data_IF_432547361862
#
_entry.id   IF_432547361862
#
_cell.length_a   1.000
_cell.length_b   1.000
_cell.length_c   1.000
_cell.angle_alpha   90.00
_cell.angle_beta   90.00
_cell.angle_gamma   90.00
#
_symmetry.space_group_name_H-M   'P 1'
#
loop_
_entity.id
_entity.type
_entity.pdbx_description
1 polymer ?
#
# COMPACT_ATOMS: atom_id res chain seq x y z
N UNK A 1 -4.94 -5.90 33.06
CA UNK A 1 -5.27 -4.41 33.31
C UNK A 1 -5.07 -3.64 32.18
N UNK A 2 -6.27 -3.15 31.24
CA UNK A 2 -6.14 -2.31 30.29
C UNK A 2 -5.86 -0.69 30.73
N UNK A 3 -4.55 -0.71 30.64
CA UNK A 3 -3.97 0.86 30.79
C UNK A 3 -4.80 1.70 29.82
N UNK A 4 -5.98 2.23 30.42
CA UNK A 4 -6.61 3.10 29.94
C UNK A 4 -5.94 4.47 29.36
N UNK A 5 -5.25 4.26 28.53
CA UNK A 5 -4.47 4.99 27.66
C UNK A 5 -4.87 5.66 26.66
N UNK A 6 -5.97 6.22 27.10
CA UNK A 6 -6.57 7.75 25.65
C UNK A 6 -5.15 7.90 25.02
N UNK A 7 -5.75 8.39 23.73
CA UNK A 7 -4.55 8.89 22.93
C UNK A 7 -4.76 9.85 22.97
N UNK A 8 -3.92 10.72 23.37
CA UNK A 8 -3.78 11.63 24.08
C UNK A 8 -4.10 13.60 23.35
N UNK A 9 -4.40 12.99 21.72
CA UNK A 9 -4.61 14.17 20.58
C UNK A 9 -5.79 13.99 19.69
N UNK A 10 -6.27 14.67 19.23
CA UNK A 10 -7.19 14.43 18.04
C UNK A 10 -6.78 13.85 16.94
N UNK A 11 -6.37 13.42 16.08
CA UNK A 11 -6.05 13.32 14.57
C UNK A 11 -6.26 14.14 13.52
N UNK A 12 -5.46 14.84 13.22
CA UNK A 12 -5.87 15.87 12.17
C UNK A 12 -6.27 15.48 11.19
N UNK A 13 -7.27 16.08 10.88
CA UNK A 13 -8.54 15.88 10.23
C UNK A 13 -9.39 14.70 9.66
N UNK A 14 -10.36 14.33 9.42
CA UNK A 14 -10.45 13.33 8.56
C UNK A 14 -10.40 13.30 6.65
N UNK A 15 -10.09 12.09 7.04
CA UNK A 15 -9.16 11.99 5.25
C UNK A 15 -10.50 11.90 4.20
N UNK A 16 -11.35 12.70 4.40
CA UNK A 16 -12.10 12.98 2.83
C UNK A 16 -12.06 14.20 2.24
N UNK A 17 -11.27 14.77 2.13
CA UNK A 17 -10.77 15.72 1.04
C UNK A 17 -9.31 15.19 0.57
N UNK A 18 -9.15 14.74 -0.80
CA UNK A 18 -7.78 14.80 -1.66
C UNK A 18 -7.07 15.75 -1.78
N UNK A 19 -7.44 16.91 -1.09
CA UNK A 19 -6.69 18.38 -1.34
C UNK A 19 -5.99 18.78 -0.08
N UNK A 20 -4.79 17.67 0.32
CA UNK A 20 -4.74 17.44 2.19
C UNK A 20 -3.63 18.67 1.60
N UNK A 21 -3.85 19.99 2.64
CA UNK A 21 -2.61 21.06 2.33
C UNK A 21 -1.92 20.39 2.89
N UNK A 22 -0.08 21.04 3.17
CA UNK A 22 0.86 20.70 3.50
C UNK A 22 1.10 20.52 4.95
N UNK A 23 -0.03 21.72 5.41
CA UNK A 23 -0.17 21.82 7.16
C UNK A 23 -0.30 20.34 7.45
N UNK A 24 -1.42 19.66 7.15
CA UNK A 24 -2.37 18.58 7.46
C UNK A 24 -1.35 17.58 7.41
N UNK A 25 -0.71 17.06 6.63
CA UNK A 25 0.50 16.06 6.47
C UNK A 25 1.53 16.31 7.66
N UNK A 26 2.03 17.29 7.84
CA UNK A 26 3.30 17.19 8.80
C UNK A 26 2.45 17.22 10.51
N UNK A 27 0.93 17.50 10.64
CA UNK A 27 0.35 17.05 11.95
C UNK A 27 0.34 15.38 12.00
N UNK A 28 -0.02 14.72 10.85
CA UNK A 28 -0.05 13.34 10.95
C UNK A 28 0.93 12.57 11.08
N UNK A 29 2.47 13.12 10.08
CA UNK A 29 3.89 12.61 10.94
C UNK A 29 3.95 13.27 12.06
N UNK A 30 3.59 14.60 12.47
CA UNK A 30 3.69 14.77 14.18
C UNK A 30 2.83 13.69 14.81
N UNK A 31 2.20 13.23 14.59
CA UNK A 31 0.64 12.29 15.41
C UNK A 31 1.88 11.02 15.61
N UNK A 32 2.39 10.81 14.38
CA UNK A 32 3.21 9.15 14.71
C UNK A 32 4.24 9.42 15.44
N UNK A 33 4.81 10.60 15.11
CA UNK A 33 6.44 10.42 15.91
C UNK A 33 6.37 11.13 17.10
N UNK A 34 4.83 11.25 17.62
CA UNK A 34 4.76 11.73 19.36
C UNK A 34 5.24 10.59 19.93
N UNK A 35 6.10 11.16 21.17
CA UNK A 35 6.23 10.20 22.52
C UNK A 35 5.04 9.49 23.02
N UNK A 36 4.01 10.04 22.77
CA UNK A 36 2.45 10.04 23.48
C UNK A 36 2.39 8.57 22.32
N UNK A 37 1.94 8.85 21.52
CA UNK A 37 1.64 7.78 20.39
C UNK A 37 2.37 6.40 20.35
N UNK A 38 3.62 6.75 20.52
CA UNK A 38 4.70 5.42 20.52
C UNK A 38 4.42 4.67 21.65
N UNK A 39 4.18 5.37 22.81
CA UNK A 39 3.49 4.86 24.16
C UNK A 39 2.44 4.04 24.16
N UNK A 40 1.70 4.81 23.16
CA UNK A 40 0.17 4.10 23.40
C UNK A 40 0.08 2.38 22.46
N UNK A 41 1.03 2.57 21.42
CA UNK A 41 1.58 1.34 20.49
C UNK A 41 2.31 0.60 21.28
N UNK A 42 3.44 0.94 22.29
CA UNK A 42 3.92 0.16 22.56
C UNK A 42 3.69 -0.76 23.86
N UNK A 43 2.76 -0.59 24.63
CA UNK A 43 1.67 -0.40 26.01
C UNK A 43 0.69 -1.96 25.11
N UNK A 44 1.16 -1.68 23.58
CA UNK A 44 0.00 -3.00 23.29
C UNK A 44 0.73 -4.12 22.52
N UNK A 45 1.80 -3.99 22.14
CA UNK A 45 2.94 -4.60 22.07
C UNK A 45 3.35 -5.13 20.35
N UNK A 46 3.53 -3.23 20.38
CA UNK A 46 4.05 -2.65 18.34
C UNK A 46 4.69 -1.71 19.19
N UNK A 47 5.81 -1.68 18.47
CA UNK A 47 7.12 -0.82 18.67
C UNK A 47 7.26 -0.12 17.40
N UNK A 48 6.63 1.08 17.20
CA UNK A 48 6.69 1.49 15.92
C UNK A 48 7.85 2.26 15.27
N UNK A 49 8.21 2.00 13.79
CA UNK A 49 9.33 2.36 13.60
C UNK A 49 9.65 3.85 13.58
N UNK A 50 10.92 4.56 13.58
CA UNK A 50 11.60 5.83 13.50
C UNK A 50 11.95 6.25 12.34
N UNK A 51 11.18 7.65 12.19
CA UNK A 51 11.00 8.48 10.93
C UNK A 51 12.66 8.98 11.43
N UNK A 52 13.74 9.21 9.98
CA UNK A 52 14.83 9.36 10.01
C UNK A 52 14.81 11.13 9.97
N UNK A 53 15.65 11.80 10.35
CA UNK A 53 15.87 13.05 10.16
C UNK A 53 15.92 13.28 8.78
N UNK A 54 15.31 14.71 8.32
CA UNK A 54 15.87 15.50 7.23
C UNK A 54 16.96 15.89 7.71
N UNK A 55 17.48 16.07 5.92
CA UNK A 55 18.85 17.15 6.18
C UNK A 55 18.23 18.71 6.54
N UNK A 56 19.12 19.58 6.66
CA UNK A 56 18.87 20.93 7.36
C UNK A 56 18.39 22.06 5.99
N UNK A 57 18.63 21.50 5.02
CA UNK A 57 17.54 22.10 3.65
C UNK A 57 16.46 21.53 3.31
N UNK A 58 15.45 20.25 3.32
CA UNK A 58 14.71 20.15 2.73
C UNK A 58 13.40 20.70 3.78
N UNK A 59 12.78 21.28 2.67
CA UNK A 59 11.48 22.17 2.79
C UNK A 59 10.15 20.93 3.01
N UNK A 60 10.77 19.92 2.86
CA UNK A 60 9.55 18.23 2.67
C UNK A 60 9.87 17.55 3.83
N UNK A 61 8.41 17.58 4.48
CA UNK A 61 8.94 16.21 5.15
C UNK A 61 9.01 14.76 4.90
N UNK A 62 10.24 14.15 5.81
CA UNK A 62 10.65 12.69 5.52
C UNK A 62 9.72 11.58 5.55
N UNK A 63 9.36 11.28 4.43
CA UNK A 63 8.57 9.98 4.30
C UNK A 63 9.52 8.66 5.17
N UNK A 64 10.63 8.66 4.97
CA UNK A 64 11.11 7.63 5.24
C UNK A 64 11.45 6.97 6.94
N UNK A 65 11.28 5.53 7.11
CA UNK A 65 10.85 5.16 8.52
C UNK A 65 11.86 3.81 8.46
N UNK A 66 12.73 3.52 9.75
CA UNK A 66 13.53 2.05 10.15
C UNK A 66 12.73 1.41 11.48
N UNK A 67 13.09 0.56 11.41
CA UNK A 67 12.75 -0.39 12.31
C UNK A 67 13.89 0.44 13.38
N UNK A 68 13.21 0.00 14.65
CA UNK A 68 13.52 0.29 15.93
C UNK A 68 14.57 -0.54 16.48
N UNK A 69 13.98 -1.83 16.62
CA UNK A 69 14.43 -2.76 16.98
C UNK A 69 15.23 -3.57 16.13
N UNK A 70 16.19 -4.39 15.99
CA UNK A 70 17.29 -5.27 15.06
C UNK A 70 16.28 -6.28 14.57
N UNK A 71 16.50 -6.65 13.17
CA UNK A 71 16.12 -7.32 12.61
C UNK A 71 16.98 -8.35 12.53
N UNK A 72 16.55 -9.68 12.45
CA UNK A 72 17.72 -10.52 11.42
C UNK A 72 18.16 -10.01 10.09
N UNK A 73 19.51 -10.80 9.88
CA UNK A 73 20.26 -10.80 8.29
C UNK A 73 19.21 -10.76 7.32
N UNK A 74 18.51 -11.73 7.51
CA UNK A 74 17.48 -12.71 6.26
C UNK A 74 16.52 -13.30 7.03
N UNK A 75 15.16 -13.54 6.85
CA UNK A 75 14.42 -13.93 6.90
C UNK A 75 13.40 -14.50 5.95
N UNK A 76 13.27 -15.60 5.84
CA UNK A 76 12.53 -16.05 5.08
C UNK A 76 10.88 -16.08 5.06
N UNK A 77 10.02 -16.10 4.53
CA UNK A 77 8.69 -15.64 4.26
C UNK A 77 7.91 -16.81 5.22
N UNK A 78 7.13 -16.94 6.61
CA UNK A 78 6.20 -17.67 6.56
C UNK A 78 4.79 -16.63 6.63
N UNK A 79 3.84 -16.99 5.94
CA UNK A 79 2.54 -16.39 5.32
C UNK A 79 1.70 -16.14 6.82
N UNK A 80 1.18 -14.92 7.31
CA UNK A 80 1.41 -13.77 6.36
C UNK A 80 2.34 -12.79 6.35
N UNK A 81 3.36 -12.92 6.93
CA UNK A 81 5.15 -12.03 6.87
C UNK A 81 5.70 -12.62 6.14
N UNK A 82 6.12 -11.53 5.39
CA UNK A 82 6.80 -11.33 4.02
C UNK A 82 8.49 -11.88 4.15
N UNK A 83 9.12 -12.14 3.24
CA UNK A 83 10.60 -12.46 3.37
C UNK A 83 11.42 -11.06 3.39
N UNK A 84 12.38 -10.80 4.19
CA UNK A 84 13.13 -9.66 4.54
C UNK A 84 14.71 -9.49 4.79
N UNK A 85 15.32 -8.63 4.67
CA UNK A 85 16.49 -8.70 4.94
C UNK A 85 16.45 -7.49 5.87
N UNK A 86 17.85 -7.34 7.11
CA UNK A 86 18.49 -6.36 8.02
C UNK A 86 18.19 -5.43 7.78
N UNK A 87 17.92 -4.58 8.64
CA UNK A 87 17.45 -2.78 8.53
C UNK A 87 18.75 -2.45 9.20
N UNK A 88 19.44 -2.83 10.20
CA UNK A 88 20.42 -1.97 11.08
C UNK A 88 21.43 -1.53 10.38
N UNK A 89 21.81 -1.29 8.74
CA UNK A 89 23.19 -0.99 8.35
C UNK A 89 23.07 0.59 8.08
N UNK A 90 21.99 1.59 7.96
CA UNK A 90 21.69 2.47 7.57
C UNK A 90 22.15 3.66 8.63
N UNK A 91 23.26 4.03 8.49
CA UNK A 91 23.90 5.10 9.12
C UNK A 91 23.75 6.63 8.73
N UNK A 92 23.56 7.65 9.52
CA UNK A 92 23.33 8.76 8.86
C UNK A 92 24.02 9.21 8.07
N UNK A 93 25.69 8.52 8.27
CA UNK A 93 26.59 9.77 7.20
C UNK A 93 26.10 8.80 5.52
N UNK A 94 25.55 7.89 5.55
CA UNK A 94 25.07 6.95 4.43
C UNK A 94 24.37 7.98 3.79
N UNK A 95 23.27 8.16 4.44
CA UNK A 95 22.02 9.14 4.12
C UNK A 95 22.36 10.29 3.29
N UNK A 96 23.19 10.82 3.61
CA UNK A 96 23.48 12.38 3.44
C UNK A 96 24.78 12.05 2.34
N UNK A 97 25.24 10.92 2.01
CA UNK A 97 26.07 10.67 0.53
C UNK A 97 25.05 10.87 -0.21
N UNK A 98 24.13 9.68 -0.08
CA UNK A 98 23.31 9.36 -1.21
C UNK A 98 22.68 10.36 -1.31
N UNK A 99 21.76 11.34 -0.39
CA UNK A 99 21.21 12.54 -0.97
C UNK A 99 22.14 13.92 -1.76
N UNK A 100 23.46 13.73 -1.99
CA UNK A 100 23.82 14.90 -2.57
C UNK A 100 24.36 14.34 -4.01
N UNK A 101 24.44 13.15 -4.45
CA UNK A 101 24.76 12.33 -5.20
C UNK A 101 23.14 12.74 -6.75
N UNK A 102 22.36 13.30 -5.59
CA UNK A 102 20.94 13.44 -6.36
C UNK A 102 20.78 14.33 -6.96
N UNK A 103 21.83 15.98 -7.27
CA UNK A 103 21.74 16.90 -7.59
C UNK A 103 21.58 17.24 -9.54
N UNK A 104 21.18 15.93 -10.04
CA UNK A 104 21.15 15.72 -11.41
C UNK A 104 20.50 15.38 -12.05
N UNK A 105 19.47 16.45 -12.94
CA UNK A 105 18.60 15.85 -13.61
C UNK A 105 17.95 14.43 -14.10
N UNK A 106 16.92 14.27 -13.34
CA UNK A 106 15.77 13.83 -13.98
C UNK A 106 14.49 13.53 -12.73
N UNK A 107 13.12 13.23 -12.88
CA UNK A 107 12.48 12.66 -12.19
C UNK A 107 11.96 11.82 -12.36
N UNK A 108 12.57 10.57 -12.30
CA UNK A 108 12.60 9.12 -12.79
C UNK A 108 13.76 8.46 -11.41
N UNK A 109 14.03 8.70 -10.57
CA UNK A 109 15.13 8.53 -9.50
C UNK A 109 14.69 8.16 -8.71
N UNK A 110 13.57 7.58 -7.90
CA UNK A 110 13.34 7.44 -6.28
C UNK A 110 14.02 5.89 -5.75
N UNK A 111 15.60 6.02 -5.83
CA UNK A 111 16.19 5.47 -4.89
C UNK A 111 17.37 5.92 -4.45
N UNK A 112 17.01 5.98 -3.17
CA UNK A 112 18.04 5.55 -2.06
C UNK A 112 17.51 5.38 -0.75
N UNK A 113 18.62 5.03 0.15
CA UNK A 113 18.41 4.36 1.39
C UNK A 113 17.06 4.49 2.22
N UNK A 114 15.88 3.98 2.84
CA UNK A 114 14.84 3.93 3.52
C UNK A 114 13.47 3.60 2.52
N UNK A 115 12.82 2.95 3.37
CA UNK A 115 11.39 2.76 3.05
C UNK A 115 10.59 3.87 2.58
N UNK A 116 10.40 3.51 0.93
CA UNK A 116 9.29 4.29 0.23
C UNK A 116 8.32 4.19 0.12
N UNK A 117 6.98 4.65 1.10
CA UNK A 117 6.03 4.78 1.31
C UNK A 117 5.20 5.29 -0.16
N UNK A 118 5.18 4.60 -1.44
CA UNK A 118 4.18 4.85 -2.22
C UNK A 118 3.62 6.15 -2.33
N UNK A 119 3.52 7.32 -3.69
CA UNK A 119 2.80 8.15 -3.76
C UNK A 119 1.49 8.10 -3.14
N UNK A 120 0.63 7.26 -3.26
CA UNK A 120 -0.66 6.74 -2.36
C UNK A 120 -0.66 6.63 -0.88
N UNK A 121 0.06 5.66 -0.60
CA UNK A 121 0.75 5.47 0.94
C UNK A 121 1.37 6.50 2.33
N UNK A 122 1.85 7.38 1.08
CA UNK A 122 2.79 8.49 2.27
C UNK A 122 2.49 9.64 1.83
N UNK A 123 1.55 10.33 1.01
CA UNK A 123 0.98 11.38 0.60
C UNK A 123 -0.28 11.59 1.50
N UNK A 124 -0.29 11.06 2.58
CA UNK A 124 -1.93 11.26 3.19
C UNK A 124 -1.12 10.45 4.95
N UNK A 125 0.15 10.37 5.53
CA UNK A 125 0.05 9.94 6.89
C UNK A 125 -0.83 9.31 7.08
N UNK A 126 -1.55 8.30 6.88
CA UNK A 126 -2.29 7.26 7.71
C UNK A 126 -1.60 6.16 8.03
N UNK A 127 -0.40 5.60 7.28
CA UNK A 127 0.02 4.54 7.48
C UNK A 127 1.51 4.75 8.24
N UNK A 128 1.69 4.10 9.45
CA UNK A 128 3.24 3.78 10.01
C UNK A 128 3.18 2.26 9.98
N UNK A 129 4.83 2.03 10.14
CA UNK A 129 5.34 0.81 10.33
C UNK A 129 5.67 -0.05 11.58
N UNK A 130 5.57 -0.96 11.87
CA UNK A 130 6.08 -1.64 13.27
C UNK A 130 6.40 -2.25 13.19
N UNK A 131 6.91 -2.84 14.81
CA UNK A 131 7.32 -4.53 15.10
C UNK A 131 6.70 -4.86 15.98
N UNK A 132 5.92 -6.22 16.03
CA UNK A 132 5.59 -6.98 17.24
C UNK A 132 5.96 -7.16 18.09
N UNK A 133 5.19 -7.84 19.15
CA UNK A 133 6.34 -8.69 20.62
C UNK A 133 7.02 -9.81 19.94
N UNK A 134 6.90 -10.54 18.55
CA UNK A 134 8.06 -11.14 18.06
C UNK A 134 8.95 -10.78 16.72
N UNK A 135 9.43 -9.54 17.29
CA UNK A 135 9.94 -8.92 16.12
C UNK A 135 9.40 -9.05 14.55
N UNK A 136 8.25 -9.12 14.29
CA UNK A 136 7.55 -9.09 13.00
C UNK A 136 6.96 -7.71 12.67
N UNK A 137 7.50 -7.77 11.18
CA UNK A 137 6.66 -6.54 10.19
C UNK A 137 5.35 -6.47 10.31
N UNK A 138 4.73 -5.47 10.78
CA UNK A 138 3.41 -4.72 10.39
C UNK A 138 3.53 -3.25 9.47
N UNK A 139 2.12 -3.49 9.61
CA UNK A 139 2.06 -2.16 8.95
C UNK A 139 0.61 -1.31 9.62
N UNK A 140 0.49 -0.57 10.14
CA UNK A 140 -0.98 0.31 11.02
C UNK A 140 -1.06 1.33 9.73
N UNK A 141 -2.49 1.18 9.72
CA UNK A 141 -3.30 1.93 8.87
C UNK A 141 -4.22 2.54 9.52
N UNK A 142 -4.40 3.49 10.14
CA UNK A 142 -5.73 4.28 10.32
C UNK A 142 -7.29 4.50 9.35
N UNK A 143 -8.33 4.39 9.83
CA UNK A 143 -9.34 4.22 8.98
C UNK A 143 -10.50 4.39 9.90
N UNK A 144 -10.89 5.50 8.74
CA UNK A 144 -12.39 6.21 10.10
C UNK A 144 -13.20 5.64 10.29
N UNK A 145 -13.76 5.66 11.37
CA UNK A 145 -15.42 4.45 11.32
C UNK A 145 -16.76 4.96 10.64
N UNK A 146 -17.23 4.06 10.01
CA UNK A 146 -18.62 3.98 9.41
C UNK A 146 -18.50 4.15 7.72
N UNK A 147 -16.87 3.98 7.55
CA UNK A 147 -16.56 4.17 6.24
C UNK A 147 -16.80 2.99 5.45
N UNK A 148 -16.77 2.41 4.16
CA UNK A 148 -16.55 0.95 3.19
C UNK A 148 -15.38 0.43 3.48
N UNK A 149 -14.01 1.21 3.68
CA UNK A 149 -12.87 0.69 3.94
C UNK A 149 -12.92 -0.25 4.81
N UNK A 150 -13.38 0.26 6.10
CA UNK A 150 -12.94 -0.39 7.40
C UNK A 150 -14.33 -1.76 7.16
N UNK A 151 -15.52 -1.67 6.67
CA UNK A 151 -16.17 -2.65 6.55
C UNK A 151 -16.17 -4.02 5.34
N UNK A 152 -14.85 -3.21 4.71
CA UNK A 152 -14.43 -4.37 3.98
C UNK A 152 -13.42 -5.00 4.22
N UNK A 153 -12.31 -4.07 5.16
CA UNK A 153 -11.55 -4.80 6.31
C UNK A 153 -11.40 -5.78 7.26
N UNK A 154 -13.14 -5.47 7.89
CA UNK A 154 -13.44 -6.81 8.58
C UNK A 154 -14.54 -7.95 8.11
N UNK A 155 -14.91 -7.82 6.95
CA UNK A 155 -15.29 -8.44 5.80
C UNK A 155 -14.22 -9.68 5.76
N UNK A 156 -13.27 -8.72 5.27
CA UNK A 156 -12.14 -9.76 4.79
C UNK A 156 -11.67 -10.51 6.44
N UNK A 157 -11.54 -9.80 7.21
CA UNK A 157 -10.54 -10.57 8.57
C UNK A 157 -11.35 -11.76 9.08
N UNK A 158 -12.77 -11.91 8.53
CA UNK A 158 -13.85 -12.95 8.60
C UNK A 158 -13.49 -14.00 7.95
N UNK A 159 -12.60 -13.85 6.82
CA UNK A 159 -11.89 -14.82 6.02
C UNK A 159 -10.77 -15.57 6.67
N UNK A 160 -10.97 -17.12 6.10
CA UNK A 160 -9.56 -17.60 6.28
C UNK A 160 -8.19 -16.90 5.92
N UNK A 161 -7.13 -17.01 6.67
CA UNK A 161 -6.16 -16.70 6.08
C UNK A 161 -5.67 -17.50 5.00
N UNK A 162 -6.01 -18.91 4.71
CA UNK A 162 -5.75 -19.73 3.71
C UNK A 162 -7.12 -18.67 2.44
N UNK A 163 -7.63 -18.72 2.42
CA UNK A 163 -9.18 -18.18 1.47
C UNK A 163 -7.89 -16.54 1.21
N UNK A 164 -7.67 -15.74 2.04
CA UNK A 164 -7.20 -14.82 1.54
C UNK A 164 -5.56 -14.68 0.97
N UNK A 165 -4.94 -15.69 1.61
CA UNK A 165 -3.76 -16.09 0.38
C UNK A 165 -4.00 -16.32 -1.18
N UNK A 166 -5.07 -17.49 -0.99
CA UNK A 166 -5.48 -18.16 -2.81
C UNK A 166 -6.24 -16.97 -3.56
N UNK A 167 -6.66 -15.75 -2.65
CA UNK A 167 -7.32 -15.21 -3.50
C UNK A 167 -6.93 -13.29 -3.66
N UNK A 168 -4.95 -13.76 -3.23
CA UNK A 168 -4.29 -12.76 -3.06
C UNK A 168 -4.88 -11.30 -3.01
N UNK A 169 -5.09 -11.39 -1.25
CA UNK A 169 -5.64 -10.11 -0.47
C UNK A 169 -4.50 -10.05 0.50
N UNK A 170 -4.50 -8.71 1.13
CA UNK A 170 -3.81 -8.90 2.60
C UNK A 170 -4.49 -9.15 3.67
N UNK A 171 -3.90 -9.92 4.19
CA UNK A 171 -5.12 -10.32 5.28
C UNK A 171 -4.51 -9.04 6.80
N UNK A 172 -5.81 -9.12 7.23
CA UNK A 172 -5.62 -8.42 8.76
C UNK A 172 -4.89 -9.39 9.43
N UNK A 173 -4.78 -8.81 10.66
CA UNK A 173 -3.88 -9.11 11.72
C UNK A 173 -4.84 -9.14 12.98
N UNK A 174 -5.13 -8.08 13.25
CA UNK A 174 -6.21 -7.22 14.26
C UNK A 174 -6.59 -5.55 13.99
N UNK A 175 -7.19 -5.37 15.17
CA UNK A 175 -7.79 -3.79 14.66
C UNK A 175 -7.79 -3.35 16.44
N UNK A 176 -7.80 -2.35 16.70
CA UNK A 176 -6.94 -1.28 17.45
C UNK A 176 -8.78 -0.48 17.68
N UNK A 177 -9.62 -0.83 18.09
CA UNK A 177 -10.37 0.49 17.98
C UNK A 177 -10.22 2.23 18.89
N UNK A 178 -10.93 2.80 18.69
CA UNK A 178 -10.64 4.40 19.17
C UNK A 178 -11.98 5.02 18.87
N UNK A 179 -12.15 6.12 19.34
CA UNK A 179 -13.28 6.76 19.40
C UNK A 179 -13.00 7.70 17.93
N UNK A 180 -14.18 7.31 16.83
CA UNK A 180 -14.06 7.37 15.65
C UNK A 180 -13.36 7.11 14.19
N UNK A 181 -12.42 6.10 15.08
CA UNK A 181 -11.44 5.77 14.07
C UNK A 181 -11.07 3.88 14.24
N UNK A 182 -10.30 3.43 13.44
CA UNK A 182 -9.76 2.13 14.18
C UNK A 182 -7.91 2.15 13.52
N UNK A 183 -7.58 1.71 14.24
CA UNK A 183 -5.91 1.29 13.64
C UNK A 183 -6.52 -0.49 12.97
N UNK A 184 -6.01 -0.61 11.59
CA UNK A 184 -5.91 -1.45 11.41
C UNK A 184 -4.72 -2.51 11.15
N UNK A 185 -4.44 -3.35 11.98
CA UNK A 185 -2.81 -3.94 11.40
C UNK A 185 -2.69 -4.99 10.19
N UNK A 186 -1.68 -4.92 9.10
CA UNK A 186 -1.89 -5.69 8.20
C UNK A 186 -0.32 -6.65 8.58
N UNK A 187 0.26 -7.30 8.05
CA UNK A 187 1.47 -7.77 7.52
C UNK A 187 2.43 -6.38 6.66
N UNK A 188 3.84 -6.16 7.26
CA UNK A 188 4.25 -5.38 6.08
C UNK A 188 4.82 -5.74 4.42
N UNK A 189 3.80 -5.94 3.67
CA UNK A 189 4.58 -6.60 2.60
C UNK A 189 5.22 -5.09 1.69
N UNK A 190 6.28 -6.15 0.62
CA UNK A 190 6.91 -4.62 0.24
C UNK A 190 6.11 -4.58 -1.14
N UNK A 191 5.96 -2.94 -1.59
CA UNK A 191 5.48 -2.32 -2.71
C UNK A 191 6.56 -2.96 -3.88
N UNK A 192 5.73 -1.83 -4.80
CA UNK A 192 6.49 -1.75 -6.21
C UNK A 192 6.82 -3.00 -6.93
N UNK A 193 6.01 -3.89 -7.29
CA UNK A 193 5.58 -4.99 -7.68
C UNK A 193 6.72 -5.56 -8.98
N UNK A 194 6.72 -4.22 -9.72
CA UNK A 194 7.45 -4.21 -11.22
C UNK A 194 8.85 -3.86 -10.87
N UNK A 195 9.43 -4.26 -9.56
CA UNK A 195 10.86 -3.74 -9.84
C UNK A 195 11.16 -5.19 -8.67
N UNK A 196 12.49 -5.90 -9.05
CA UNK A 196 13.34 -5.30 -10.31
C UNK A 196 12.49 -5.70 -11.62
N UNK A 197 12.77 -5.26 -12.32
CA UNK A 197 12.37 -5.28 -13.81
C UNK A 197 11.80 -6.76 -14.18
N UNK A 198 10.36 -7.35 -14.41
CA UNK A 198 10.41 -8.51 -14.90
C UNK A 198 11.33 -8.42 -15.91
N UNK A 199 11.81 -10.35 -16.06
CA UNK A 199 12.73 -10.80 -16.88
C UNK A 199 11.89 -11.61 -17.75
N UNK A 200 10.87 -12.06 -17.86
CA UNK A 200 10.10 -13.36 -18.48
C UNK A 200 8.68 -12.70 -18.16
N UNK A 201 8.14 -12.93 -19.29
CA UNK A 201 6.44 -13.20 -19.90
C UNK A 201 5.96 -13.83 -18.30
N UNK A 202 6.22 -14.94 -18.08
CA UNK A 202 5.75 -15.70 -17.05
C UNK A 202 6.06 -14.90 -15.74
N UNK A 203 6.69 -13.83 -15.71
CA UNK A 203 6.65 -12.83 -14.19
C UNK A 203 4.96 -12.01 -14.38
N UNK A 204 5.26 -11.43 -15.53
CA UNK A 204 4.02 -10.61 -15.87
C UNK A 204 3.24 -11.59 -15.76
N UNK A 205 2.80 -12.64 -16.45
CA UNK A 205 1.82 -13.16 -16.53
C UNK A 205 0.89 -13.85 -14.90
N UNK A 206 2.31 -14.00 -14.22
CA UNK A 206 1.76 -13.79 -12.46
C UNK A 206 1.27 -12.97 -11.81
N UNK A 207 1.78 -12.05 -12.00
CA UNK A 207 1.31 -11.13 -11.18
C UNK A 207 -0.37 -10.49 -12.07
N UNK A 208 -0.73 -10.73 -12.99
CA UNK A 208 -1.55 -10.29 -13.67
C UNK A 208 -3.06 -11.47 -12.89
N UNK A 209 -2.35 -12.43 -13.32
CA UNK A 209 -3.21 -13.71 -12.51
C UNK A 209 -3.88 -13.07 -10.99
N UNK A 210 -2.54 -13.02 -10.56
CA UNK A 210 -2.57 -12.66 -8.67
C UNK A 210 -3.74 -11.56 -8.86
N UNK A 211 -3.97 -10.22 -9.59
CA UNK A 211 -4.71 -9.08 -9.74
C UNK A 211 -5.81 -9.75 -10.01
N UNK A 212 -6.14 -10.67 -11.04
CA UNK A 212 -7.60 -11.20 -11.41
C UNK A 212 -8.48 -12.03 -10.45
N UNK A 213 -6.89 -13.05 -9.79
CA UNK A 213 -7.90 -13.49 -8.49
C UNK A 213 -8.88 -12.86 -7.31
N UNK A 214 -7.49 -11.73 -7.16
CA UNK A 214 -8.47 -10.66 -6.03
C UNK A 214 -9.69 -10.27 -6.54
N UNK A 215 -9.93 -9.82 -7.94
CA UNK A 215 -10.50 -9.16 -8.28
C UNK A 215 -12.19 -9.50 -8.50
N UNK A 216 -11.67 -11.19 -8.91
CA UNK A 216 -13.09 -11.74 -8.83
C UNK A 216 -13.45 -12.33 -8.02
N UNK A 217 -12.45 -12.50 -6.32
CA UNK A 217 -13.09 -12.64 -5.22
C UNK A 217 -13.85 -11.60 -4.67
N UNK A 218 -13.34 -10.41 -4.74
CA UNK A 218 -13.97 -9.01 -4.55
C UNK A 218 -15.18 -9.03 -5.24
N UNK A 219 -15.38 -8.76 -6.37
CA UNK A 219 -16.51 -8.84 -6.66
C UNK A 219 -17.79 -10.05 -6.15
N UNK A 220 -17.34 -11.43 -6.40
CA UNK A 220 -17.59 -12.17 -5.84
C UNK A 220 -18.50 -11.69 -3.98
N UNK A 221 -18.16 -10.64 -3.59
CA UNK A 221 -18.52 -10.20 -1.80
C UNK A 221 -18.92 -8.97 -1.94
N UNK A 222 -19.76 -8.83 -3.41
CA UNK A 222 -20.05 -7.36 -3.73
C UNK A 222 -19.23 -6.21 -3.37
N UNK A 223 -18.05 -6.31 -3.31
CA UNK A 223 -16.72 -5.14 -3.05
C UNK A 223 -16.52 -4.92 -4.41
N UNK A 224 -16.66 -3.31 -5.14
CA UNK A 224 -15.99 -2.62 -5.87
C UNK A 224 -14.20 -2.33 -5.48
N UNK A 225 -13.35 -1.91 -6.30
CA UNK A 225 -12.17 -1.39 -5.71
C UNK A 225 -12.10 -0.28 -5.88
N UNK A 226 -12.55 0.36 -7.19
CA UNK A 226 -12.08 1.24 -7.82
C UNK A 226 -10.81 2.31 -7.80
N UNK A 227 -9.64 1.66 -7.61
CA UNK A 227 -8.09 2.13 -7.81
C UNK A 227 -7.50 0.72 -8.05
N UNK A 228 -7.55 -0.12 -8.83
CA UNK A 228 -6.84 -1.48 -9.17
C UNK A 228 -6.05 -0.88 -9.83
N UNK A 229 -4.50 -0.37 -9.66
CA UNK A 229 -3.20 -0.32 -10.09
C UNK A 229 -2.01 -0.87 -9.51
N UNK A 230 -0.93 -1.38 -10.13
CA UNK A 230 0.50 -2.23 -9.93
C UNK A 230 0.79 -1.29 -8.65
N UNK A 231 0.06 0.21 -7.91
CA UNK A 231 0.97 0.37 -6.69
C UNK A 231 0.11 0.12 -5.73
N UNK A 232 -1.29 -0.24 -6.06
CA UNK A 232 -2.15 -0.89 -5.16
C UNK A 232 -1.90 -2.24 -4.75
N UNK A 233 -0.83 -3.02 -5.08
CA UNK A 233 -0.49 -4.75 -5.22
C UNK A 233 0.80 -4.61 -4.84
N UNK A 234 0.94 -5.71 -3.38
CA UNK A 234 1.88 -5.69 -2.30
C UNK A 234 2.62 -7.35 -3.02
N UNK A 235 4.31 -7.30 -2.39
CA UNK A 235 4.49 -8.26 -2.47
C UNK A 235 5.20 -9.02 -1.34
N UNK A 236 5.25 -10.26 -0.67
CA UNK A 236 5.39 -10.93 -0.06
C UNK A 236 7.20 -10.61 0.59
N UNK A 237 7.93 -9.68 -0.13
CA UNK A 237 9.12 -9.59 0.17
C UNK A 237 9.74 -8.22 0.42
N UNK A 238 10.46 -7.58 1.55
CA UNK A 238 11.07 -5.98 1.42
C UNK A 238 12.18 -6.60 1.84
N UNK A 239 13.08 -5.14 1.14
CA UNK A 239 14.40 -5.07 1.79
C UNK A 239 14.83 -3.70 2.41
N UNK A 240 15.99 -4.03 2.36
CA UNK A 240 16.83 -2.64 2.93
C UNK A 240 17.57 -1.75 2.09
N UNK A 241 17.58 -2.68 0.65
CA UNK A 241 18.71 -2.29 -0.46
C UNK A 241 17.50 -1.27 -1.35
N UNK A 242 18.84 0.06 -1.06
CA UNK A 242 18.64 1.02 -1.58
C UNK A 242 18.47 1.77 -2.89
N UNK A 243 17.98 0.23 -3.77
CA UNK A 243 17.99 0.66 -5.01
C UNK A 243 16.34 -0.55 -5.73
N UNK A 244 15.30 0.06 -5.27
CA UNK A 244 13.82 -0.62 -6.00
C UNK A 244 14.48 -1.73 -7.19
N UNK A 245 15.83 -1.12 -8.35
CA UNK A 245 16.32 -1.74 -9.42
C UNK A 245 17.08 -2.63 -8.96
N UNK A 246 17.84 -2.56 -8.16
CA UNK A 246 18.71 -3.60 -7.92
C UNK A 246 18.22 -4.40 -6.25
N UNK A 247 17.65 -5.35 -6.22
CA UNK A 247 17.27 -6.19 -5.72
C UNK A 247 17.37 -7.83 -6.02
N UNK A 248 18.76 -7.92 -5.96
CA UNK A 248 18.79 -9.35 -6.13
C UNK A 248 18.13 -11.01 -5.72
N UNK A 249 17.90 -10.11 -4.71
CA UNK A 249 16.78 -11.25 -3.64
C UNK A 249 15.92 -11.59 -4.07
N UNK A 250 15.09 -10.22 -4.57
CA UNK A 250 13.68 -10.41 -4.63
C UNK A 250 13.69 -11.17 -6.36
N UNK A 251 15.04 -11.02 -7.57
CA UNK A 251 14.87 -11.19 -8.32
C UNK A 251 15.01 -12.86 -8.26
N UNK A 252 15.64 -13.01 -7.56
CA UNK A 252 16.33 -14.90 -7.26
C UNK A 252 14.43 -15.24 -6.83
N UNK A 253 14.25 -15.17 -5.80
CA UNK A 253 13.01 -14.97 -5.36
C UNK A 253 11.86 -15.00 -6.71
N UNK A 254 11.71 -14.46 -7.42
CA UNK A 254 10.70 -14.02 -8.09
C UNK A 254 11.31 -15.18 -9.17
N UNK A 255 12.32 -15.88 -9.47
CA UNK A 255 12.52 -16.75 -11.03
C UNK A 255 12.12 -18.03 -9.79
N UNK A 256 12.45 -18.01 -8.32
CA UNK A 256 11.75 -19.67 -7.74
C UNK A 256 10.26 -19.48 -7.80
N UNK A 257 9.35 -18.30 -8.31
CA UNK A 257 8.10 -18.69 -8.34
C UNK A 257 7.56 -18.19 -6.66
N UNK A 258 8.60 -18.09 -5.64
CA UNK A 258 8.70 -18.12 -4.47
C UNK A 258 7.79 -16.60 -3.65
N UNK A 259 7.59 -15.72 -4.81
CA UNK A 259 6.67 -14.59 -4.30
C UNK A 259 5.30 -14.64 -3.99
N UNK A 260 4.51 -14.34 -3.36
CA UNK A 260 2.97 -14.09 -3.84
C UNK A 260 2.75 -12.45 -3.75
N UNK A 261 1.52 -12.01 -4.35
CA UNK A 261 0.93 -11.01 -4.80
C UNK A 261 -0.36 -10.98 -3.67
N UNK A 262 -0.40 -9.54 -3.07
CA UNK A 262 -1.69 -9.08 -2.55
C UNK A 262 -2.61 -7.73 -2.74
N UNK A 263 -3.48 -7.84 -3.22
CA UNK A 263 -4.30 -6.84 -3.40
C UNK A 263 -4.62 -5.99 -2.14
N UNK A 264 -4.58 -4.69 -1.73
CA UNK A 264 -4.65 -3.87 -0.77
C UNK A 264 -4.76 -2.35 -1.05
N UNK A 265 -5.15 -1.38 0.01
CA UNK A 265 -5.90 -0.50 -0.51
C UNK A 265 -7.51 -0.08 -0.60
N UNK A 266 -8.59 -0.57 -0.02
CA UNK A 266 -9.74 -0.16 0.06
C UNK A 266 -10.27 1.30 0.17
N UNK A 267 -9.31 2.36 0.10
CA UNK A 267 -9.87 3.61 0.49
C UNK A 267 -11.14 4.00 -0.07
N UNK A 268 -10.84 3.65 -1.53
CA UNK A 268 -11.95 4.28 -2.56
C UNK A 268 -12.94 3.34 -3.06
N UNK A 269 -13.23 1.89 -2.54
CA UNK A 269 -13.85 0.72 -2.37
C UNK A 269 -14.82 0.85 -1.46
N UNK A 270 -16.35 0.58 -2.44
CA UNK A 270 -17.40 0.54 -2.05
C UNK A 270 -18.29 -1.07 -1.72
N UNK A 271 -18.62 -1.19 -0.97
CA UNK A 271 -19.68 -2.60 -0.78
C UNK A 271 -21.37 -2.13 -1.55
N UNK A 272 -21.58 -2.91 -2.61
CA UNK A 272 -22.67 -2.61 -3.65
C UNK A 272 -23.57 -3.68 -2.42
N UNK A 273 -24.54 -3.32 -2.21
CA UNK A 273 -25.65 -3.81 -1.53
C UNK A 273 -25.93 -5.12 -1.74
N UNK A 274 -26.02 -6.31 -1.24
CA UNK A 274 -26.25 -7.71 -0.77
C UNK A 274 -27.01 -8.36 -1.94
N UNK A 275 -28.27 -7.49 -2.19
CA UNK A 275 -29.17 -7.98 -3.23
C UNK A 275 -29.16 -7.26 -4.32
N UNK A 276 -28.32 -6.26 -4.59
CA UNK A 276 -27.64 -5.69 -5.68
C UNK A 276 -27.75 -6.93 -7.20
N UNK A 277 -28.10 -6.54 -8.03
CA UNK A 277 -27.86 -7.16 -9.30
C UNK A 277 -26.55 -6.29 -9.76
N UNK A 278 -25.10 -6.85 -10.48
CA UNK A 278 -24.06 -6.16 -10.43
C UNK A 278 -24.18 -5.08 -11.63
N UNK A 279 -25.17 -5.91 -12.74
CA UNK A 279 -25.50 -5.73 -13.94
C UNK A 279 -26.26 -4.18 -13.69
N UNK A 280 -26.79 -4.11 -12.67
CA UNK A 280 -27.81 -2.54 -12.44
C UNK A 280 -27.43 -1.68 -11.44
N UNK A 281 -26.43 -2.00 -10.72
CA UNK A 281 -25.84 -1.28 -9.92
C UNK A 281 -25.19 -0.04 -10.39
N UNK A 282 -24.95 0.98 -10.00
CA UNK A 282 -24.59 1.99 -10.44
C UNK A 282 -24.06 2.94 -9.48
N UNK A 283 -23.30 3.72 -9.43
CA UNK A 283 -22.73 4.96 -8.83
C UNK A 283 -22.30 6.29 -9.59
N UNK A 284 -22.58 7.23 -8.89
CA UNK A 284 -22.65 8.46 -9.37
C UNK A 284 -21.21 8.64 -10.36
N UNK A 285 -21.29 9.41 -11.26
CA UNK A 285 -19.99 9.49 -12.52
C UNK A 285 -18.61 10.26 -11.65
N UNK A 286 -19.08 11.27 -11.04
CA UNK A 286 -17.76 11.95 -10.26
C UNK A 286 -16.72 10.91 -9.38
N UNK A 287 -18.04 10.11 -8.64
CA UNK A 287 -16.85 9.06 -8.28
C UNK A 287 -15.84 7.93 -8.88
N UNK A 288 -16.11 8.62 -10.47
CA UNK A 288 -14.92 7.89 -11.24
C UNK A 288 -13.65 8.74 -11.73
N UNK A 289 -14.09 9.47 -10.77
CA UNK A 289 -12.69 10.41 -11.48
C UNK A 289 -11.83 10.71 -10.30
N UNK A 290 -11.76 9.81 -8.65
CA UNK A 290 -11.31 9.70 -8.03
C UNK A 290 -10.15 8.31 -8.15
N UNK A 291 -8.74 8.63 -8.12
CA UNK A 291 -7.84 7.22 -7.94
C UNK A 291 -6.37 7.65 -8.33
N UNK A 292 -5.93 6.64 -9.17
CA UNK A 292 -4.84 6.23 -10.01
C UNK A 292 -4.49 7.35 -10.94
N UNK A 293 -5.66 8.14 -11.22
CA UNK A 293 -6.15 8.85 -13.04
C UNK A 293 -6.08 7.84 -13.96
N UNK A 294 -5.66 6.51 -14.35
CA UNK A 294 -5.83 4.99 -15.11
C UNK A 294 -6.88 4.66 -15.50
N UNK A 295 -8.02 5.43 -14.77
CA UNK A 295 -9.55 4.44 -15.07
C UNK A 295 -10.11 4.77 -16.43
N UNK A 296 -10.98 4.04 -16.77
CA UNK A 296 -12.09 4.46 -17.84
C UNK A 296 -12.40 5.35 -18.10
N UNK A 297 -12.53 5.66 -19.53
CA UNK A 297 -13.05 6.90 -20.07
C UNK A 297 -14.96 6.55 -19.96
N UNK A 298 -15.33 5.67 -19.24
CA UNK A 298 -16.99 5.13 -19.30
C UNK A 298 -17.86 6.96 -18.93
N UNK A 299 -17.06 7.60 -17.99
CA UNK A 299 -17.76 9.08 -18.13
C UNK A 299 -17.48 10.23 -18.71
N UNK A 300 -16.59 9.78 -19.49
CA UNK A 300 -16.01 11.39 -20.05
C UNK A 300 -16.63 11.40 -21.54
N UNK A 301 -18.15 11.14 -21.55
CA UNK A 301 -19.51 11.51 -22.74
C UNK A 301 -20.30 11.97 -22.27
N UNK A 302 -20.06 12.61 -20.88
CA UNK A 302 -21.57 12.94 -19.84
C UNK A 302 -22.33 12.04 -19.09
N UNK A 303 -22.04 10.66 -19.38
CA UNK A 303 -22.59 10.04 -18.21
C UNK A 303 -23.04 10.59 -17.09
N UNK A 304 -24.13 9.97 -16.36
CA UNK A 304 -24.59 10.50 -15.02
C UNK A 304 -23.82 9.72 -14.02
N UNK A 305 -24.07 8.35 -14.21
CA UNK A 305 -23.19 7.10 -13.41
C UNK A 305 -22.51 5.99 -14.79
N UNK A 306 -22.09 5.36 -13.76
CA UNK A 306 -21.39 4.32 -14.14
C UNK A 306 -21.86 2.96 -13.81
N UNK A 307 -21.19 2.00 -14.39
CA UNK A 307 -21.31 0.19 -13.76
C UNK A 307 -19.75 -0.03 -13.25
N UNK A 308 -19.73 0.41 -11.68
CA UNK A 308 -18.44 -0.01 -11.20
C UNK A 308 -17.66 -1.18 -10.71
N UNK A 309 -18.55 -2.25 -11.32
CA UNK A 309 -17.38 -3.46 -11.87
C UNK A 309 -16.95 -3.49 -12.92
N UNK A 310 -17.66 -3.05 -14.30
CA UNK A 310 -17.03 -2.92 -15.17
C UNK A 310 -16.04 -1.97 -15.06
N UNK A 311 -16.01 -0.82 -14.29
CA UNK A 311 -15.15 -0.09 -14.29
C UNK A 311 -13.41 -0.61 -13.54
N UNK A 312 -13.70 -1.23 -12.88
CA UNK A 312 -12.67 -2.11 -12.31
C UNK A 312 -12.04 -3.01 -13.05
N UNK A 313 -12.60 -3.83 -13.68
CA UNK A 313 -12.29 -4.48 -15.19
C UNK A 313 -11.38 -3.55 -15.95
N UNK A 314 -12.43 -2.59 -16.57
CA UNK A 314 -11.63 -1.76 -17.63
C UNK A 314 -10.04 -0.80 -16.96
N UNK A 315 -10.21 -0.70 -15.75
CA UNK A 315 -9.31 -0.43 -14.92
C UNK A 315 -7.56 -0.84 -14.71
N UNK A 316 -7.93 -2.03 -14.64
CA UNK A 316 -6.69 -3.20 -14.34
C UNK A 316 -6.82 -3.77 -16.12
N UNK A 317 -7.70 -3.54 -16.77
CA UNK A 317 -6.86 -3.72 -18.72
C UNK A 317 -6.27 -2.77 -18.62
N UNK A 318 -6.70 -1.61 -18.87
CA UNK A 318 -5.57 -0.71 -19.09
C UNK A 318 -4.43 -0.64 -18.26
N UNK A 319 -4.01 -1.01 -16.77
CA UNK A 319 -3.16 -0.91 -16.38
C UNK A 319 -2.24 -1.83 -16.78
N UNK A 320 -2.79 -2.97 -17.46
CA UNK A 320 -1.41 -4.24 -17.88
C UNK A 320 -1.26 -3.45 -18.98
N UNK A 321 -2.15 -2.81 -20.07
CA UNK A 321 -1.72 -2.41 -21.29
C UNK A 321 -0.06 -1.40 -21.36
N UNK A 322 -0.52 -0.16 -19.92
CA UNK A 322 0.46 0.58 -19.61
C UNK A 322 2.15 -0.12 -19.54
N UNK A 323 1.61 -1.11 -18.76
CA UNK A 323 3.21 -1.67 -18.33
C UNK A 323 3.59 -2.81 -19.01
N UNK A 324 2.55 -3.60 -19.97
CA UNK A 324 3.30 -4.77 -20.98
C UNK A 324 2.33 -4.53 -21.96
N UNK A 325 1.59 -3.34 -22.36
CA UNK A 325 1.65 -3.70 -24.07
C UNK A 325 2.94 -3.08 -24.25
N UNK A 326 4.15 -3.98 -25.34
CA UNK A 326 5.14 -3.19 -25.73
C UNK A 326 4.56 -2.92 -26.71
N UNK A 327 4.84 -1.61 -27.51
CA UNK A 327 4.26 -1.01 -28.33
C UNK A 327 4.53 -1.17 -29.66
N UNK A 328 3.26 -2.01 -30.47
CA UNK A 328 3.41 -2.75 -31.75
C UNK A 328 3.37 -1.19 -32.76
N UNK A 329 4.62 -1.04 -32.44
CA UNK A 329 5.20 0.72 -33.71
C UNK A 329 4.89 -0.83 -35.55
N UNK A 330 3.84 -1.33 -35.22
CA UNK A 330 3.37 -1.83 -36.69
C UNK A 330 3.05 -0.52 -37.40
N UNK A 331 3.46 0.57 -37.78
CA UNK A 331 3.39 1.55 -38.40
C UNK A 331 2.99 0.41 -40.39
N UNK A 332 1.61 0.61 -40.42
CA UNK A 332 0.83 -0.10 -41.41
C UNK A 332 1.07 1.10 -42.25
N UNK A 333 2.10 1.16 -43.06
CA UNK A 333 2.64 1.72 -44.22
C UNK A 333 1.33 1.72 -44.93
N UNK A 334 0.36 2.16 -45.33
CA UNK A 334 -0.53 2.47 -46.58
C UNK A 334 0.69 2.73 -47.88
#
# INVERSE_FOLDING_TARGET
MDIDLTIPFEFPVPAEDMNIEEDILTERFAFWDSPTTFKWFEARGYTLYKRMPTGEDDLVPNFYTVPQLASPNVVEAEYPYPYHENYTQCNAEEYTRCVKDFSVESSSLFSLKVIHLPHSFGLQGKVAFAQDTQLRHVAIKLVTEGTDELRILQLLSRQSPQTLRENCLIPVLGFLPIEGFCFVIMPRWGTSVHLPRFETTTNVVQVMHSMLKGLTFLHGLNIVHRDLCLRNVLVNHFSSDHSKHHNPWRAELRQAGSLLHAIFDFDLSVIAPPDAKKSEFRLPYDMSWCGSYNQPFDTAQGEFDYDPFAFDVGTMGREFCNWFQVRTFIVVSF
#
